data_IF_798882618106
#
_entry.id   IF_798882618106
#
_cell.length_a   1.000
_cell.length_b   1.000
_cell.length_c   1.000
_cell.angle_alpha   90.00
_cell.angle_beta   90.00
_cell.angle_gamma   90.00
#
_symmetry.space_group_name_H-M   'P 1'
#
loop_
_entity.id
_entity.type
_entity.pdbx_description
1 polymer ?
#
# COMPACT_ATOMS: atom_id res chain seq x y z
N UNK A 1 -3.73 -15.98 4.40
CA UNK A 1 -2.59 -16.56 3.68
C UNK A 1 -1.35 -15.70 3.59
N UNK A 2 -0.39 -16.29 4.68
CA UNK A 2 0.78 -15.21 4.16
C UNK A 2 1.09 -15.13 2.79
N UNK A 3 1.34 -13.63 2.22
CA UNK A 3 2.15 -14.03 1.23
C UNK A 3 3.51 -14.15 1.22
N UNK A 4 4.27 -15.03 -0.10
CA UNK A 4 5.50 -14.90 -0.11
C UNK A 4 6.37 -13.88 -1.03
N UNK A 5 6.98 -12.77 -0.67
CA UNK A 5 7.63 -12.10 -1.26
C UNK A 5 8.81 -12.86 -2.28
N UNK A 6 8.70 -12.85 -3.74
CA UNK A 6 10.08 -13.47 -4.39
C UNK A 6 11.09 -12.24 -4.98
N UNK A 7 12.21 -12.43 -5.22
CA UNK A 7 12.82 -11.35 -5.79
C UNK A 7 13.74 -12.11 -7.12
N UNK A 8 12.82 -11.27 -8.17
CA UNK A 8 13.70 -12.11 -9.65
C UNK A 8 15.49 -11.56 -9.74
N UNK A 9 16.18 -12.93 -9.57
CA UNK A 9 17.58 -13.06 -9.88
C UNK A 9 17.98 -12.62 -11.04
N UNK A 10 16.96 -13.24 -12.45
CA UNK A 10 17.37 -13.77 -13.74
C UNK A 10 16.34 -14.50 -14.37
N UNK A 11 16.40 -14.08 -15.34
CA UNK A 11 15.65 -14.61 -16.71
C UNK A 11 16.31 -15.57 -17.43
N UNK A 12 16.13 -16.47 -17.99
CA UNK A 12 17.29 -17.27 -18.87
C UNK A 12 16.10 -17.97 -19.75
N UNK A 13 16.47 -17.69 -21.40
CA UNK A 13 15.73 -18.67 -22.29
C UNK A 13 16.13 -20.11 -22.36
N UNK A 14 15.47 -21.21 -21.84
CA UNK A 14 15.68 -22.41 -22.24
C UNK A 14 15.45 -22.86 -23.58
N UNK A 15 16.19 -23.53 -24.06
CA UNK A 15 16.76 -24.39 -25.12
C UNK A 15 15.37 -24.70 -26.33
N UNK A 16 14.23 -24.92 -25.21
CA UNK A 16 13.09 -25.29 -25.96
C UNK A 16 12.17 -23.72 -26.15
N UNK A 17 12.72 -23.05 -25.60
CA UNK A 17 11.95 -21.67 -25.52
C UNK A 17 10.64 -21.08 -24.66
N UNK A 18 11.27 -21.83 -23.40
CA UNK A 18 10.47 -21.45 -22.04
C UNK A 18 11.51 -20.67 -21.41
N UNK A 19 11.12 -19.79 -20.95
CA UNK A 19 11.44 -18.44 -20.19
C UNK A 19 11.47 -18.95 -18.87
N UNK A 20 12.41 -19.92 -18.31
CA UNK A 20 12.69 -19.97 -16.76
C UNK A 20 13.23 -18.56 -15.85
N UNK A 21 12.11 -18.14 -15.15
CA UNK A 21 12.63 -17.24 -14.07
C UNK A 21 12.88 -17.31 -12.67
N UNK A 22 13.92 -17.14 -12.54
CA UNK A 22 14.92 -17.57 -11.31
C UNK A 22 14.10 -16.46 -10.37
N UNK A 23 13.68 -17.33 -9.09
CA UNK A 23 13.45 -16.41 -7.98
C UNK A 23 13.89 -16.73 -6.70
N UNK A 24 14.25 -15.67 -5.76
CA UNK A 24 14.68 -16.09 -4.27
C UNK A 24 13.55 -15.58 -3.33
N UNK A 25 13.35 -16.73 -2.85
CA UNK A 25 12.13 -16.06 -1.93
C UNK A 25 13.17 -14.77 -0.89
N UNK A 26 12.55 -13.77 -0.88
CA UNK A 26 13.40 -12.33 0.35
C UNK A 26 12.78 -13.18 1.71
N UNK A 27 13.39 -13.14 2.49
CA UNK A 27 12.99 -13.03 4.13
C UNK A 27 12.53 -11.85 4.02
N UNK A 28 11.58 -11.78 5.12
CA UNK A 28 10.51 -10.74 5.15
C UNK A 28 11.81 -9.65 6.28
N UNK A 29 12.45 -9.64 5.70
CA UNK A 29 13.86 -8.09 5.86
C UNK A 29 13.20 -6.70 5.62
N UNK A 30 13.10 -5.89 6.56
CA UNK A 30 12.60 -4.98 6.28
C UNK A 30 13.86 -3.81 5.56
N UNK A 31 14.99 -4.26 5.50
CA UNK A 31 15.99 -3.45 4.91
C UNK A 31 15.99 -3.33 3.30
N UNK A 32 15.29 -4.33 2.29
CA UNK A 32 15.16 -4.38 1.15
C UNK A 32 13.73 -3.39 1.13
N UNK A 33 13.07 -3.41 1.75
CA UNK A 33 12.04 -2.62 1.50
C UNK A 33 12.14 -1.21 1.71
N UNK A 34 13.04 -1.03 2.85
CA UNK A 34 13.24 0.40 2.70
C UNK A 34 14.40 1.16 1.67
N UNK A 35 14.94 0.35 0.81
CA UNK A 35 16.12 0.48 -0.09
C UNK A 35 15.15 0.54 -1.38
N UNK A 36 13.99 -0.32 -1.31
CA UNK A 36 13.06 0.10 -2.61
C UNK A 36 12.54 1.20 -2.67
N UNK A 37 12.14 1.34 -1.24
CA UNK A 37 11.39 2.73 -1.05
C UNK A 37 11.90 3.64 -1.22
N UNK A 38 13.74 3.81 -0.99
CA UNK A 38 14.30 5.38 -1.05
C UNK A 38 14.32 5.56 -2.71
N UNK A 39 14.67 4.10 -3.41
CA UNK A 39 14.41 4.12 -5.13
C UNK A 39 13.44 4.62 -5.54
N UNK A 40 12.29 4.29 -5.35
CA UNK A 40 10.65 4.94 -5.48
C UNK A 40 10.38 6.43 -5.66
N UNK A 41 10.70 6.48 -4.38
CA UNK A 41 10.92 7.88 -3.60
C UNK A 41 11.27 8.69 -4.61
N UNK A 42 12.55 8.72 -5.39
CA UNK A 42 13.48 9.36 -6.11
C UNK A 42 12.45 9.08 -7.93
N UNK A 43 12.11 8.38 -8.36
CA UNK A 43 11.64 7.93 -9.47
C UNK A 43 10.20 8.35 -9.70
N UNK A 44 9.04 8.04 -8.79
CA UNK A 44 7.76 8.15 -8.81
C UNK A 44 7.15 9.70 -8.17
N UNK A 45 6.43 10.80 -9.10
CA UNK A 45 5.57 11.41 -8.41
C UNK A 45 5.05 11.71 -7.19
N UNK A 46 5.94 12.42 -6.29
CA UNK A 46 4.97 12.39 -4.72
C UNK A 46 3.93 11.90 -4.19
N UNK A 47 2.91 11.97 -5.00
CA UNK A 47 1.71 11.45 -4.81
C UNK A 47 1.28 9.82 -4.28
N UNK A 48 1.61 8.98 -4.90
CA UNK A 48 0.95 7.93 -4.85
C UNK A 48 2.46 7.11 -4.05
N UNK A 49 3.80 7.61 -3.45
CA UNK A 49 4.50 6.23 -2.80
C UNK A 49 3.82 6.25 -1.19
N UNK A 50 3.21 6.92 -0.56
CA UNK A 50 2.94 6.26 0.49
C UNK A 50 1.89 5.15 0.66
N UNK A 51 0.83 5.21 -0.83
CA UNK A 51 -0.22 4.14 -0.49
C UNK A 51 0.31 3.09 -1.47
N UNK A 52 1.05 2.72 -2.23
CA UNK A 52 2.00 1.90 -2.84
C UNK A 52 2.43 0.98 -1.72
N UNK A 53 3.18 1.83 -1.03
CA UNK A 53 4.11 1.03 -0.21
C UNK A 53 3.16 0.43 0.97
N UNK A 54 2.08 1.21 1.51
CA UNK A 54 1.46 0.29 2.74
C UNK A 54 0.70 -1.02 1.91
N UNK A 55 0.01 -0.89 0.85
CA UNK A 55 -0.15 -2.18 0.29
C UNK A 55 0.92 -3.14 -0.21
N UNK A 56 1.68 -2.54 -0.74
CA UNK A 56 3.18 -3.93 -0.50
C UNK A 56 3.39 -4.13 0.41
N UNK A 57 3.09 -3.61 1.66
CA UNK A 57 3.33 -4.37 3.14
C UNK A 57 2.23 -5.05 3.19
N UNK A 58 1.12 -5.09 3.17
CA UNK A 58 -0.09 -5.48 3.36
C UNK A 58 0.11 -7.02 2.60
N UNK A 59 0.66 -6.58 1.57
CA UNK A 59 0.72 -8.14 0.52
C UNK A 59 1.73 -8.57 1.03
N UNK A 60 2.77 -8.30 1.33
CA UNK A 60 4.13 -9.05 2.08
C UNK A 60 3.73 -9.64 3.12
N UNK A 61 2.36 -9.97 3.69
CA UNK A 61 2.14 -10.79 5.38
C UNK A 61 2.34 -9.97 6.25
N UNK A 62 2.59 -8.51 6.09
CA UNK A 62 2.72 -7.49 7.27
C UNK A 62 2.10 -6.97 7.52
N UNK A 63 0.80 -6.85 7.67
CA UNK A 63 -0.61 -5.84 7.64
C UNK A 63 -0.62 -5.39 8.63
N UNK A 64 0.01 -5.32 10.01
CA UNK A 64 0.09 -4.91 11.47
C UNK A 64 1.60 -3.46 11.10
N UNK A 65 2.45 -4.02 9.77
CA UNK A 65 3.04 -2.89 9.37
C UNK A 65 2.71 -2.10 8.87
N UNK A 66 1.91 -2.52 7.76
CA UNK A 66 0.98 -1.79 6.54
C UNK A 66 0.27 -0.57 7.68
N UNK A 67 -0.40 -1.14 8.48
CA UNK A 67 -1.84 -0.38 9.47
C UNK A 67 -0.72 0.99 10.17
N UNK A 68 0.14 0.18 10.62
CA UNK A 68 0.94 1.59 11.38
C UNK A 68 1.47 2.53 10.82
N UNK A 69 1.60 2.18 9.44
CA UNK A 69 2.16 2.85 7.83
C UNK A 69 0.98 4.08 7.80
N UNK A 70 0.54 3.30 7.13
CA UNK A 70 -1.06 4.21 6.64
C UNK A 70 -1.34 5.07 7.70
N UNK A 71 -1.28 4.82 9.04
CA UNK A 71 -1.70 5.88 10.53
C UNK A 71 -0.60 7.26 10.41
N UNK A 72 0.89 6.60 10.58
CA UNK A 72 1.79 7.63 10.56
C UNK A 72 1.91 8.77 9.05
N UNK A 73 1.25 7.97 7.97
CA UNK A 73 1.02 9.12 6.73
C UNK A 73 -0.03 9.83 6.71
N UNK A 74 -1.12 9.34 7.36
CA UNK A 74 -2.18 10.13 8.17
C UNK A 74 -2.33 11.48 8.81
N UNK A 75 -0.95 11.37 10.15
CA UNK A 75 -0.55 12.69 10.60
C UNK A 75 0.79 13.23 10.22
N UNK A 76 0.95 12.82 9.21
CA UNK A 76 1.74 13.72 8.74
C UNK A 76 1.05 14.66 7.30
N UNK A 77 0.23 13.92 6.72
CA UNK A 77 -0.94 14.82 5.72
C UNK A 77 -1.79 15.70 5.89
N UNK A 78 -1.86 16.95 5.31
CA UNK A 78 -3.03 17.64 5.60
C UNK A 78 -4.50 17.17 5.26
N UNK A 79 -5.56 17.29 6.71
CA UNK A 79 -6.57 17.17 6.67
C UNK A 79 -7.19 17.10 4.93
N UNK A 80 -7.33 17.94 4.02
CA UNK A 80 -8.01 17.98 2.58
C UNK A 80 -6.97 17.53 1.95
N UNK A 81 -6.03 17.30 1.93
CA UNK A 81 -5.14 16.47 1.15
C UNK A 81 -6.01 15.17 0.54
N UNK A 82 -5.93 15.14 -0.90
CA UNK A 82 -6.65 14.06 -1.84
C UNK A 82 -6.15 12.40 -0.94
N UNK A 83 -4.89 12.80 -0.52
CA UNK A 83 -4.41 10.97 -0.29
C UNK A 83 -4.94 11.16 0.78
N UNK A 84 -5.29 12.01 1.87
CA UNK A 84 -5.89 11.18 3.00
C UNK A 84 -7.72 10.19 2.71
N UNK A 85 -8.24 10.67 2.02
CA UNK A 85 -9.02 9.29 1.68
C UNK A 85 -8.73 8.29 1.00
N UNK A 86 -7.91 8.27 0.41
CA UNK A 86 -7.22 6.69 -0.02
C UNK A 86 -6.20 6.27 1.15
N UNK A 87 -5.62 6.97 1.84
CA UNK A 87 -5.18 6.36 3.33
C UNK A 87 -6.18 5.28 3.80
N UNK A 88 -6.92 6.16 4.67
CA UNK A 88 -8.40 5.53 5.00
C UNK A 88 -9.11 4.39 4.56
N UNK A 89 -9.24 4.44 3.10
CA UNK A 89 -10.18 3.01 2.39
C UNK A 89 -8.94 2.38 2.34
N UNK A 90 -7.48 2.09 1.77
CA UNK A 90 -6.28 1.40 1.91
C UNK A 90 -6.17 0.52 3.63
N UNK A 91 -6.41 1.39 4.61
CA UNK A 91 -6.39 1.20 6.37
C UNK A 91 -7.83 -0.04 6.27
N UNK A 92 -9.00 0.47 5.83
CA UNK A 92 -10.25 -0.29 5.94
C UNK A 92 -9.94 -1.69 5.00
N UNK A 93 -9.03 -1.88 4.22
CA UNK A 93 -8.87 -3.09 3.36
C UNK A 93 -7.68 -3.89 3.96
N UNK A 94 -6.87 -3.57 4.64
CA UNK A 94 -5.77 -4.00 5.90
C UNK A 94 -6.37 -4.29 6.84
N UNK A 95 -7.37 -4.10 7.74
CA UNK A 95 -8.14 -4.03 9.06
C UNK A 95 -9.26 -5.32 8.50
N UNK A 96 -10.03 -5.11 6.99
CA UNK A 96 -10.74 -6.04 6.65
C UNK A 96 -10.06 -7.82 6.54
N UNK A 97 -8.59 -7.36 6.10
CA UNK A 97 -7.90 -8.86 5.86
C UNK A 97 -7.59 -9.53 7.29
N UNK A 98 -7.79 -8.37 8.42
CA UNK A 98 -7.02 -9.02 9.69
C UNK A 98 -8.63 -9.72 10.34
N UNK A 99 -9.63 -9.56 9.32
CA UNK A 99 -10.23 -9.79 10.38
C UNK A 99 -11.64 -8.46 11.62
N UNK A 100 -10.66 -7.46 11.84
CA UNK A 100 -11.19 -6.18 12.31
C UNK A 100 -12.34 -5.57 11.63
N UNK A 101 -13.68 -6.13 11.39
CA UNK A 101 -14.56 -5.65 10.65
C UNK A 101 -15.12 -4.27 10.82
N UNK A 102 -15.18 -3.93 12.22
CA UNK A 102 -15.78 -2.93 13.03
C UNK A 102 -15.24 -1.92 12.84
N UNK A 103 -13.52 -1.74 13.46
CA UNK A 103 -12.60 -0.84 12.72
C UNK A 103 -12.34 -0.28 11.19
N UNK A 104 -12.67 -1.66 10.38
CA UNK A 104 -12.65 -1.27 8.96
C UNK A 104 -13.21 -0.94 8.40
N UNK A 105 -14.75 -0.99 8.95
CA UNK A 105 -16.02 -0.08 8.82
C UNK A 105 -16.35 1.49 8.97
N UNK A 106 -15.65 1.77 10.53
CA UNK A 106 -15.11 3.14 10.55
C UNK A 106 -14.48 4.11 9.90
N UNK A 107 -13.20 3.13 9.22
CA UNK A 107 -12.20 3.95 8.12
C UNK A 107 -13.11 4.32 6.91
N UNK A 108 -13.88 3.15 6.57
CA UNK A 108 -14.45 3.15 5.18
C UNK A 108 -15.37 4.41 4.99
N UNK A 109 -16.17 4.73 6.30
CA UNK A 109 -16.79 5.69 6.36
C UNK A 109 -16.45 6.91 6.39
N UNK A 110 -15.04 7.31 7.03
CA UNK A 110 -13.81 8.50 7.36
C UNK A 110 -14.07 8.86 5.91
N UNK A 111 -13.40 7.70 4.86
CA UNK A 111 -13.10 7.95 3.26
C UNK A 111 -14.82 8.36 2.76
N UNK A 112 -15.57 7.95 2.36
CA UNK A 112 -16.86 7.74 2.38
C UNK A 112 -17.15 9.52 2.33
N UNK A 113 -16.79 9.67 4.35
CA UNK A 113 -17.56 11.12 4.71
C UNK A 113 -16.82 12.08 4.00
N UNK A 114 -15.29 12.15 3.56
CA UNK A 114 -14.27 12.95 2.92
C UNK A 114 -14.74 13.06 1.60
N UNK A 115 -14.81 12.02 0.89
CA UNK A 115 -15.17 12.23 -0.79
C UNK A 115 -17.11 12.70 -0.70
N UNK A 116 -17.96 12.73 -0.41
CA UNK A 116 -19.22 13.23 -0.22
C UNK A 116 -18.51 14.81 -0.23
N UNK A 117 -17.81 14.94 1.41
CA UNK A 117 -17.74 16.54 1.69
C UNK A 117 -17.11 17.07 0.23
N UNK A 118 -16.05 16.58 -0.36
CA UNK A 118 -15.40 17.30 -1.55
C UNK A 118 -16.47 17.33 -2.79
N UNK A 119 -17.28 16.29 -2.85
CA UNK A 119 -18.56 16.75 -4.09
C UNK A 119 -19.01 17.77 -3.50
N UNK A 120 -19.95 17.65 -2.21
CA UNK A 120 -20.69 19.09 -2.20
C UNK A 120 -20.37 20.18 -2.21
N UNK A 121 -18.46 20.88 -1.98
CA UNK A 121 -18.03 21.53 -2.38
C UNK A 121 -17.87 21.70 -3.89
N UNK A 122 -17.65 21.15 -4.86
CA UNK A 122 -17.41 20.96 -5.87
C UNK A 122 -18.92 21.34 -6.37
N UNK A 123 -20.15 21.41 -5.88
CA UNK A 123 -21.09 21.21 -6.48
C UNK A 123 -21.91 22.69 -6.38
N UNK A 124 -21.11 23.36 -5.07
CA UNK A 124 -22.21 24.59 -5.06
C UNK A 124 -20.76 25.64 -5.44
N UNK A 125 -20.51 25.73 -6.27
CA UNK A 125 -19.36 26.20 -7.44
C UNK A 125 -20.08 26.54 -8.72
#
# INVERSE_FOLDING_TARGET
>A
MAGSIFRIIGIHLENDGVNAVQLVLCSNDDHDLKTLLEHMRKDIPQACIPITYGIVLANAGKPEQAERYFLNVLKELPADDPLVTHCYHQLGNVLDDRGKYEESLEYFEKALAKNWKFLLRTIQV
#
